data_IF_907480719416
#
_entry.id   IF_907480719416
#
_cell.length_a   1.000
_cell.length_b   1.000
_cell.length_c   1.000
_cell.angle_alpha   90.00
_cell.angle_beta   90.00
_cell.angle_gamma   90.00
#
_symmetry.space_group_name_H-M   'P 1'
#
loop_
_entity.id
_entity.type
_entity.pdbx_description
1 polymer ?
#
# COMPACT_ATOMS: atom_id res chain seq x y z
N UNK A 1 15.54 5.90 -8.27
CA UNK A 1 14.15 6.63 -8.30
C UNK A 1 13.27 6.19 -8.95
N UNK A 2 11.80 5.37 -9.12
CA UNK A 2 10.98 5.42 -10.45
C UNK A 2 11.50 6.46 -11.25
N UNK A 3 11.44 6.06 -12.59
CA UNK A 3 11.23 7.23 -13.29
C UNK A 3 10.00 7.65 -13.33
N UNK A 4 10.05 9.25 -13.37
CA UNK A 4 8.42 9.77 -13.39
C UNK A 4 7.27 9.32 -14.36
N UNK A 5 8.03 8.49 -15.08
CA UNK A 5 6.59 7.81 -16.22
C UNK A 5 6.42 6.19 -15.45
N UNK A 6 6.84 5.89 -14.82
CA UNK A 6 6.34 4.82 -13.70
C UNK A 6 5.67 5.64 -12.87
N UNK A 7 5.63 6.99 -12.07
CA UNK A 7 5.07 6.86 -11.04
C UNK A 7 3.33 7.47 -12.19
N UNK A 8 3.85 8.10 -13.19
CA UNK A 8 2.38 8.95 -13.66
C UNK A 8 1.91 7.38 -14.45
N UNK A 9 2.28 6.61 -15.07
CA UNK A 9 1.64 5.14 -15.26
C UNK A 9 0.76 4.47 -14.10
N UNK A 10 1.92 4.27 -12.69
CA UNK A 10 0.56 3.68 -11.92
C UNK A 10 -0.14 4.35 -11.33
N UNK A 11 -0.16 5.72 -11.52
CA UNK A 11 -1.14 6.60 -11.24
C UNK A 11 -2.02 6.58 -12.28
N UNK A 12 -2.14 6.24 -13.59
CA UNK A 12 -3.21 6.59 -14.40
C UNK A 12 -3.86 5.39 -14.14
N UNK A 13 -3.38 4.27 -13.82
CA UNK A 13 -3.83 2.70 -13.66
C UNK A 13 -4.61 3.13 -12.23
N UNK A 14 -4.43 3.43 -11.25
CA UNK A 14 -5.44 3.98 -9.92
C UNK A 14 -6.52 4.61 -10.69
N UNK A 15 -6.31 5.49 -11.38
CA UNK A 15 -7.31 6.19 -11.56
C UNK A 15 -8.43 5.56 -12.02
N UNK A 16 -8.22 4.83 -13.44
CA UNK A 16 -8.97 3.57 -14.29
C UNK A 16 -9.61 2.94 -13.39
N UNK A 17 -8.42 2.27 -12.35
CA UNK A 17 -9.38 1.41 -11.18
C UNK A 17 -10.89 2.16 -10.58
N UNK A 18 -9.89 3.38 -10.12
CA UNK A 18 -11.30 4.30 -9.44
C UNK A 18 -12.29 4.01 -10.30
N UNK A 19 -12.43 4.77 -11.15
CA UNK A 19 -13.37 4.91 -12.26
C UNK A 19 -14.13 3.89 -12.78
N UNK A 20 -13.78 2.88 -13.30
CA UNK A 20 -14.49 1.65 -13.19
C UNK A 20 -15.10 1.42 -12.42
N UNK A 21 -14.86 1.39 -10.96
CA UNK A 21 -15.61 1.21 -9.30
C UNK A 21 -16.61 2.29 -9.29
N UNK A 22 -16.60 3.47 -10.00
CA UNK A 22 -17.39 4.48 -9.96
C UNK A 22 -18.95 4.04 -10.01
N UNK A 23 -18.35 2.58 -11.14
CA UNK A 23 -19.91 2.51 -12.66
C UNK A 23 -20.40 0.99 -11.82
N UNK A 24 -19.81 0.79 -10.80
CA UNK A 24 -20.03 -1.17 -9.96
C UNK A 24 -20.24 -1.16 -8.81
N UNK A 25 -20.80 -1.90 -7.97
CA UNK A 25 -20.87 -1.82 -6.19
C UNK A 25 -19.74 -2.94 -6.02
N UNK A 26 -19.06 -2.52 -5.14
CA UNK A 26 -18.69 -1.46 -4.28
C UNK A 26 -18.00 -0.30 -4.82
N UNK A 27 -18.39 0.37 -4.12
CA UNK A 27 -18.33 1.67 -4.98
C UNK A 27 -16.67 2.31 -4.03
N UNK A 28 -15.83 2.60 -4.87
CA UNK A 28 -14.45 3.26 -4.11
C UNK A 28 -14.55 4.69 -4.45
N UNK A 29 -13.99 5.48 -3.06
CA UNK A 29 -13.89 6.97 -3.16
C UNK A 29 -12.41 7.36 -3.64
N UNK A 30 -11.36 6.51 -2.90
CA UNK A 30 -10.41 6.87 -3.09
C UNK A 30 -9.04 5.34 -2.99
N UNK A 31 -8.05 5.86 -3.43
CA UNK A 31 -7.22 4.37 -3.17
C UNK A 31 -5.95 5.06 -3.10
N UNK A 32 -4.96 3.98 -3.25
CA UNK A 32 -2.96 4.20 -3.51
C UNK A 32 -2.52 2.70 -4.15
N UNK A 33 -1.53 3.19 -4.39
CA UNK A 33 -1.27 2.04 -5.25
C UNK A 33 0.92 1.61 -4.38
N UNK A 34 0.65 0.59 -3.67
CA UNK A 34 1.80 0.91 -2.77
C UNK A 34 2.80 -0.37 -4.08
N UNK A 35 4.23 0.28 -3.94
CA UNK A 35 5.33 -0.55 -5.24
C UNK A 35 6.24 -0.21 -4.37
N UNK A 36 7.25 -1.32 -5.13
CA UNK A 36 8.74 -1.39 -4.69
C UNK A 36 9.50 0.14 -5.38
N UNK A 37 10.08 0.63 -4.09
CA UNK A 37 10.89 2.19 -4.41
C UNK A 37 11.93 1.97 -3.86
N UNK A 38 13.41 2.27 -4.96
CA UNK A 38 14.20 2.34 -4.71
C UNK A 38 14.59 3.65 -3.67
N UNK A 39 14.90 3.67 -2.67
CA UNK A 39 15.77 5.73 -2.08
C UNK A 39 16.85 4.82 -1.35
N UNK A 40 18.01 5.82 -2.01
CA UNK A 40 19.33 5.99 -1.36
C UNK A 40 19.50 4.44 -1.45
N UNK A 41 19.41 3.59 -2.69
CA UNK A 41 20.22 2.22 -2.60
C UNK A 41 19.41 1.09 -1.76
N UNK A 42 18.59 1.50 -1.35
CA UNK A 42 17.38 0.46 -0.29
C UNK A 42 16.12 0.04 -1.58
N UNK A 43 15.73 -1.35 -1.14
CA UNK A 43 14.13 -1.48 -1.74
C UNK A 43 12.94 -1.17 -0.09
N UNK A 44 12.45 0.04 -0.57
CA UNK A 44 11.27 0.51 -0.07
C UNK A 44 10.21 0.84 -0.14
N UNK A 45 9.32 0.67 0.50
CA UNK A 45 7.45 0.41 0.28
C UNK A 45 7.44 2.04 -0.49
N UNK A 46 7.15 2.39 -1.67
CA UNK A 46 6.50 3.68 -2.20
C UNK A 46 5.21 3.63 -2.26
N UNK A 47 4.37 5.14 -2.07
CA UNK A 47 2.92 5.24 -2.31
C UNK A 47 2.67 5.94 -3.01
N UNK A 48 1.83 5.78 -4.36
CA UNK A 48 1.60 6.58 -5.06
C UNK A 48 -0.08 6.62 -5.04
N UNK A 49 -0.70 8.52 -4.90
CA UNK A 49 -1.79 9.02 -4.80
C UNK A 49 -2.42 9.20 -6.00
N UNK A 50 -3.85 9.32 -5.88
CA UNK A 50 -4.60 9.77 -7.39
C UNK A 50 -4.09 11.04 -7.30
N UNK A 51 -3.70 11.79 -6.84
CA UNK A 51 -3.44 13.58 -7.45
C UNK A 51 -1.80 13.03 -7.67
N UNK A 52 -1.10 12.06 -7.59
CA UNK A 52 0.03 11.70 -8.12
C UNK A 52 1.30 12.01 -7.14
N UNK A 53 0.98 12.07 -6.03
CA UNK A 53 2.32 12.19 -4.94
C UNK A 53 3.09 11.00 -4.87
N UNK A 54 4.12 11.09 -4.52
CA UNK A 54 5.49 9.46 -4.58
C UNK A 54 5.77 9.80 -3.65
N UNK A 55 5.17 9.56 -2.60
CA UNK A 55 5.53 9.09 -1.18
C UNK A 55 6.57 7.60 -0.91
N UNK A 56 7.08 7.71 0.49
CA UNK A 56 7.86 6.70 1.45
C UNK A 56 6.36 6.11 2.04
N UNK A 57 6.01 4.88 2.42
CA UNK A 57 5.01 4.30 3.01
C UNK A 57 5.30 4.79 4.56
N UNK A 58 5.45 5.45 5.18
CA UNK A 58 5.98 5.52 6.66
C UNK A 58 4.42 4.83 7.44
N UNK A 59 4.52 4.07 8.42
CA UNK A 59 3.95 3.90 9.76
C UNK A 59 2.60 4.39 10.18
N UNK A 60 2.42 5.52 10.37
CA UNK A 60 1.28 6.90 10.23
C UNK A 60 0.29 6.83 9.42
N UNK A 61 0.78 6.42 7.55
CA UNK A 61 0.21 6.55 6.53
C UNK A 61 -0.43 5.14 6.67
N UNK A 62 0.32 3.75 6.80
CA UNK A 62 -0.50 2.76 6.90
C UNK A 62 -1.33 2.59 7.69
N UNK A 63 -1.16 2.96 9.24
CA UNK A 63 -2.35 3.48 10.19
C UNK A 63 -3.37 3.50 9.77
N UNK A 64 -3.51 5.18 9.09
CA UNK A 64 -4.30 5.27 8.39
C UNK A 64 -5.71 4.62 7.65
N UNK A 65 -4.56 4.00 6.84
CA UNK A 65 -5.30 2.98 6.14
C UNK A 65 -5.89 1.73 6.75
N UNK A 66 -5.43 1.56 7.97
CA UNK A 66 -5.67 0.23 8.60
C UNK A 66 -6.87 0.76 9.95
N UNK A 67 -6.98 2.15 9.86
CA UNK A 67 -8.33 2.24 10.40
C UNK A 67 -9.72 1.85 9.74
N UNK A 68 -9.77 2.36 8.76
CA UNK A 68 -11.02 1.80 7.87
C UNK A 68 -10.97 0.05 7.10
N UNK A 69 -12.26 0.07 6.55
CA UNK A 69 -12.12 -1.11 5.88
C UNK A 69 -11.26 -0.50 4.30
N UNK A 70 -10.70 -1.55 3.65
CA UNK A 70 -9.09 -1.25 2.75
C UNK A 70 -9.56 -2.55 1.57
N UNK A 71 -9.88 -2.46 0.50
CA UNK A 71 -9.71 -3.64 -0.79
C UNK A 71 -8.26 -3.63 -1.60
N UNK A 72 -8.61 -4.97 -2.01
CA UNK A 72 -7.53 -5.03 -3.60
C UNK A 72 -8.31 -4.87 -4.58
N UNK A 73 -7.45 -4.30 -5.65
CA UNK A 73 -8.57 -4.16 -6.62
C UNK A 73 -8.75 -5.84 -7.22
N UNK A 74 -10.17 -6.08 -7.20
CA UNK A 74 -10.90 -7.08 -7.50
C UNK A 74 -12.08 -7.03 -6.06
N UNK A 75 -11.91 -6.55 -5.73
CA UNK A 75 -12.95 -6.16 -4.45
C UNK A 75 -12.95 -7.15 -3.26
N UNK A 76 -11.70 -7.28 -3.39
CA UNK A 76 -11.63 -8.07 -2.08
C UNK A 76 -10.87 -8.03 -0.59
N UNK A 77 -11.65 -7.20 0.12
CA UNK A 77 -11.16 -6.68 1.40
C UNK A 77 -10.41 -7.47 2.55
N UNK A 78 -9.46 -6.85 3.02
CA UNK A 78 -8.48 -7.07 3.28
C UNK A 78 -8.08 -6.04 4.61
N UNK A 79 -7.00 -6.28 5.80
CA UNK A 79 -7.08 -5.72 6.81
C UNK A 79 -5.05 -5.77 6.87
N UNK A 80 -4.76 -4.48 6.89
CA UNK A 80 -3.30 -4.09 6.92
C UNK A 80 -2.80 -4.15 8.46
N UNK A 81 -1.55 -4.13 8.74
CA UNK A 81 -0.72 -4.21 9.88
C UNK A 81 0.55 -4.29 9.12
N UNK A 82 1.28 -2.81 10.05
CA UNK A 82 2.60 -2.68 10.11
C UNK A 82 3.36 -3.81 10.88
N UNK A 83 3.97 -5.05 10.31
CA UNK A 83 5.02 -6.20 11.03
C UNK A 83 6.24 -5.25 11.32
N UNK A 84 6.64 -5.41 12.50
CA UNK A 84 8.42 -5.73 12.56
C UNK A 84 9.56 -6.47 12.13
N UNK A 85 10.68 -6.21 11.65
CA UNK A 85 11.17 -7.31 10.94
C UNK A 85 12.12 -7.21 12.50
N UNK A 86 11.73 -8.67 12.45
CA UNK A 86 12.47 -9.41 13.89
C UNK A 86 14.07 -8.98 13.29
N UNK A 87 14.65 -8.75 12.44
CA UNK A 87 16.80 -8.66 12.33
C UNK A 87 16.21 -7.31 11.66
N UNK A 88 15.93 -6.23 12.86
CA UNK A 88 16.58 -5.06 13.14
C UNK A 88 17.82 -4.82 13.26
N UNK A 89 18.77 -4.61 11.84
CA UNK A 89 20.50 -4.24 12.37
C UNK A 89 20.69 -3.17 13.33
N UNK A 90 21.54 -3.05 14.08
CA UNK A 90 21.24 -2.21 15.15
C UNK A 90 22.14 -0.50 14.16
N UNK A 91 22.62 -0.65 13.14
CA UNK A 91 22.81 0.82 12.38
C UNK A 91 21.20 1.00 11.43
N UNK A 92 20.40 0.65 11.15
CA UNK A 92 19.17 0.97 10.80
C UNK A 92 18.53 2.06 12.00
N UNK A 93 18.71 1.35 13.05
CA UNK A 93 18.28 2.96 14.07
C UNK A 93 19.25 3.67 14.60
N UNK A 94 20.64 3.73 13.46
CA UNK A 94 21.35 4.58 13.75
C UNK A 94 21.10 5.89 12.44
N UNK A 95 20.30 5.47 11.90
CA UNK A 95 20.06 6.37 10.48
C UNK A 95 18.73 6.71 10.76
N UNK A 96 17.39 6.53 11.50
CA UNK A 96 16.36 6.74 11.79
C UNK A 96 16.80 8.51 12.09
N UNK A 97 16.05 9.26 11.39
CA UNK A 97 15.74 10.45 11.87
C UNK A 97 14.92 10.51 12.68
N UNK A 98 14.93 11.41 13.93
CA UNK A 98 14.39 11.28 15.16
C UNK A 98 12.88 12.48 14.71
N UNK A 99 13.32 12.99 13.63
CA UNK A 99 12.13 13.89 13.07
C UNK A 99 11.35 13.41 12.35
N UNK A 100 11.79 12.24 11.56
CA UNK A 100 11.02 11.46 10.51
C UNK A 100 10.05 10.84 11.36
N UNK A 101 8.62 10.55 10.61
CA UNK A 101 8.21 8.96 10.99
C UNK A 101 8.60 7.51 10.61
N UNK A 102 8.50 6.51 11.62
CA UNK A 102 9.22 5.75 10.84
C UNK A 102 8.39 4.97 9.97
N UNK A 103 9.67 4.27 9.10
CA UNK A 103 8.89 3.96 7.84
C UNK A 103 8.59 2.33 7.92
N UNK A 104 8.02 1.76 6.98
CA UNK A 104 7.06 0.09 6.64
C UNK A 104 8.65 -0.39 6.15
N UNK A 105 8.45 -1.70 7.35
CA UNK A 105 9.74 -2.64 6.95
C UNK A 105 9.02 -3.79 6.41
N UNK A 106 7.77 -4.39 6.67
CA UNK A 106 7.00 -5.43 6.37
C UNK A 106 5.42 -4.65 7.09
N UNK A 107 4.72 -5.21 5.84
CA UNK A 107 3.36 -5.19 6.00
C UNK A 107 2.57 -6.32 5.51
N UNK A 108 1.78 -7.04 6.88
CA UNK A 108 0.96 -7.96 6.41
C UNK A 108 -0.26 -7.60 6.14
N UNK A 109 -0.55 -7.77 5.23
CA UNK A 109 -2.24 -8.13 4.48
C UNK A 109 -2.51 -9.27 4.55
N UNK A 110 -3.64 -9.44 5.28
CA UNK A 110 -4.82 -10.64 5.85
C UNK A 110 -6.02 -10.22 4.87
N UNK A 111 -6.85 -11.08 4.64
CA UNK A 111 -8.08 -11.36 4.58
C UNK A 111 -8.96 -11.17 5.35
N UNK A 112 -9.96 -10.22 5.24
CA UNK A 112 -11.47 -9.91 5.59
C UNK A 112 -11.85 -11.62 6.11
N UNK A 113 -12.12 -11.81 7.44
CA UNK A 113 -12.68 -13.48 7.43
C UNK A 113 -13.88 -13.91 7.27
N UNK A 114 -14.66 -12.56 6.16
CA UNK A 114 -15.50 -12.76 6.01
C UNK A 114 -15.45 -12.53 3.87
N UNK A 115 -14.12 -12.49 3.75
CA UNK A 115 -13.83 -12.43 2.37
C UNK A 115 -14.40 -13.85 2.16
N UNK A 116 -15.04 -14.13 0.49
CA UNK A 116 -15.60 -15.33 -0.42
C UNK A 116 -13.69 -16.16 -0.16
N UNK A 117 -13.96 -17.92 -0.53
CA UNK A 117 -12.75 -18.63 -0.60
C UNK A 117 -12.41 -18.29 -2.11
N UNK A 118 -13.07 -18.25 -2.85
CA UNK A 118 -12.80 -17.53 -4.67
C UNK A 118 -11.91 -16.66 -4.63
N UNK A 119 -12.21 -15.44 -3.96
CA UNK A 119 -11.62 -14.36 -3.60
C UNK A 119 -10.07 -14.54 -3.02
N UNK A 120 -10.46 -15.42 -2.25
CA UNK A 120 -9.11 -15.64 -1.14
C UNK A 120 -7.87 -16.37 -2.22
N UNK A 121 -8.51 -16.77 -2.89
CA UNK A 121 -7.55 -17.87 -3.70
C UNK A 121 -6.90 -17.02 -5.02
N UNK A 122 -7.83 -16.09 -5.50
CA UNK A 122 -7.71 -15.89 -6.74
C UNK A 122 -6.42 -14.18 -6.21
N UNK A 123 -6.49 -14.10 -4.97
CA UNK A 123 -5.30 -12.70 -4.30
C UNK A 123 -4.75 -13.49 -3.83
N UNK A 124 -4.19 -14.89 -3.80
CA UNK A 124 -3.52 -15.42 -2.42
C UNK A 124 -1.92 -14.77 -2.43
N UNK A 125 -1.37 -14.46 -3.60
CA UNK A 125 -0.54 -14.29 -3.67
C UNK A 125 0.21 -12.34 -2.81
N UNK A 126 -1.32 -11.97 -2.86
CA UNK A 126 -0.84 -10.36 -2.14
C UNK A 126 -0.90 -10.76 -0.49
N UNK A 127 -1.59 -11.72 -0.10
CA UNK A 127 -1.51 -12.15 1.49
C UNK A 127 -0.35 -12.77 2.31
N UNK A 128 -0.43 -12.17 3.53
CA UNK A 128 0.87 -12.72 4.11
C UNK A 128 1.67 -11.44 4.56
N UNK A 129 3.05 -11.64 4.60
CA UNK A 129 3.62 -10.59 4.97
C UNK A 129 4.65 -10.35 3.94
N UNK A 130 4.35 -9.31 3.30
CA UNK A 130 4.93 -8.16 2.61
C UNK A 130 6.23 -7.84 2.88
N UNK A 131 7.65 -8.00 1.95
CA UNK A 131 8.18 -6.58 1.86
C UNK A 131 8.65 -5.84 1.00
N UNK A 132 9.43 -5.17 0.90
CA UNK A 132 9.54 -4.16 -0.72
C UNK A 132 10.35 -5.06 -1.17
N UNK A 133 11.13 -6.17 -1.23
CA UNK A 133 11.83 -7.11 -2.20
C UNK A 133 10.60 -8.56 -2.44
N UNK A 134 9.83 -8.58 -1.63
CA UNK A 134 8.61 -9.68 -1.34
C UNK A 134 6.92 -9.21 -2.32
N UNK A 135 6.93 -7.77 -2.39
CA UNK A 135 5.79 -7.04 -3.09
C UNK A 135 5.68 -7.52 -4.54
N UNK A 136 4.56 -7.80 -4.86
CA UNK A 136 4.37 -8.09 -5.81
C UNK A 136 4.68 -6.51 -6.97
N UNK A 137 4.66 -6.71 -8.30
CA UNK A 137 4.88 -5.33 -8.70
C UNK A 137 4.57 -3.76 -8.10
N UNK A 138 3.32 -4.14 -8.17
CA UNK A 138 2.23 -3.18 -7.48
C UNK A 138 1.31 -4.10 -6.61
N UNK A 139 0.53 -3.10 -5.49
CA UNK A 139 -0.71 -3.37 -5.10
C UNK A 139 -1.39 -2.45 -4.55
N UNK A 140 -2.61 -2.62 -5.97
CA UNK A 140 -3.88 -1.56 -5.38
C UNK A 140 -4.66 -1.59 -4.61
N UNK A 141 -4.95 -0.90 -3.60
CA UNK A 141 -5.16 -0.28 -2.24
C UNK A 141 -6.58 0.63 -2.67
N UNK A 142 -7.85 0.21 -2.14
CA UNK A 142 -9.11 0.69 -2.50
C UNK A 142 -10.02 1.20 -1.19
N UNK A 143 -10.17 2.56 -0.91
CA UNK A 143 -10.69 2.70 0.28
C UNK A 143 -12.06 3.24 -0.25
N UNK A 144 -13.29 3.51 0.48
CA UNK A 144 -14.61 4.54 0.34
C UNK A 144 -14.59 5.93 0.42
N UNK A 145 -13.18 6.22 1.47
CA UNK A 145 -12.78 7.46 1.48
C UNK A 145 -11.26 8.02 1.88
N UNK A 146 -10.70 9.06 1.78
CA UNK A 146 -9.60 9.27 1.61
C UNK A 146 -9.21 9.35 3.34
N UNK A 147 -8.28 7.95 3.15
CA UNK A 147 -8.06 7.76 5.00
C UNK A 147 -7.13 9.31 5.61
N UNK A 148 -7.64 9.67 6.82
CA UNK A 148 -6.62 10.82 6.99
C UNK A 148 -5.24 10.62 7.65
N UNK A 149 -4.49 11.84 7.64
CA UNK A 149 -3.11 11.71 6.95
C UNK A 149 -2.16 11.67 6.17
N UNK A 150 -3.13 10.98 4.84
CA UNK A 150 -2.75 11.26 3.78
C UNK A 150 -2.92 12.59 2.89
N UNK A 151 -1.67 12.89 2.06
CA UNK A 151 -1.94 13.91 1.34
C UNK A 151 -3.03 14.25 0.41
N UNK A 152 -3.02 15.77 -0.50
CA UNK A 152 -4.34 15.85 -1.04
C UNK A 152 -4.56 14.56 -2.58
#
# INVERSE_FOLDING_TARGET
MPSPLVVDALREQLIRVLDWYRQQRPAYGWGVVLHQRNERGRSRFGAITPSGESLLLSQPLLVGLSEGPCWLDGAVRVRLTCREVTQRHPWLDSLERPDRPPLVEALAVCFDPNASQAECESFQAMAGTLTPATLPSELFLLTRKKPSGWPI
#
